data_IF_998929251241
#
_entry.id   IF_998929251241
#
_cell.length_a   1.000
_cell.length_b   1.000
_cell.length_c   1.000
_cell.angle_alpha   90.00
_cell.angle_beta   90.00
_cell.angle_gamma   90.00
#
_symmetry.space_group_name_H-M   'P 1'
#
loop_
_entity.id
_entity.type
_entity.pdbx_description
1 polymer ?
#
# COMPACT_ATOMS: atom_id res chain seq x y z
N UNK A 1 3.24 10.85 5.61
CA UNK A 1 2.81 9.67 6.34
C UNK A 1 3.54 8.51 7.00
N UNK A 2 3.74 7.71 7.81
CA UNK A 2 3.86 6.53 7.68
C UNK A 2 2.98 5.19 8.66
N UNK A 3 3.53 4.16 8.33
CA UNK A 3 2.17 3.06 8.96
C UNK A 3 3.48 2.10 9.73
N UNK A 4 2.41 1.40 10.93
CA UNK A 4 3.50 0.87 11.65
C UNK A 4 2.34 -0.50 11.97
N UNK A 5 2.72 -1.36 11.89
CA UNK A 5 1.91 -2.77 12.04
C UNK A 5 2.88 -3.87 12.90
N UNK A 6 2.07 -4.42 13.63
CA UNK A 6 2.72 -5.96 14.85
C UNK A 6 2.52 -7.08 13.17
N UNK A 7 1.25 -6.73 12.15
CA UNK A 7 1.79 -7.87 11.41
C UNK A 7 2.99 -7.93 10.19
N UNK A 8 3.50 -9.29 10.58
CA UNK A 8 4.82 -9.11 9.35
C UNK A 8 4.78 -9.78 8.47
N UNK A 9 3.70 -10.14 8.16
CA UNK A 9 3.28 -10.84 6.55
C UNK A 9 3.86 -9.65 5.43
N UNK A 10 3.86 -10.33 4.57
CA UNK A 10 4.14 -8.72 3.45
C UNK A 10 3.46 -9.41 2.24
N UNK A 11 2.24 -9.29 2.32
CA UNK A 11 0.72 -9.83 1.45
C UNK A 11 0.21 -8.76 0.94
N UNK A 12 -0.80 -9.18 -0.22
CA UNK A 12 -1.47 -8.07 -0.47
C UNK A 12 -2.34 -7.23 0.03
N UNK A 13 -3.17 -8.41 0.87
CA UNK A 13 -3.96 -8.19 2.41
C UNK A 13 -3.57 -6.66 3.09
N UNK A 14 -1.88 -7.09 3.61
CA UNK A 14 -1.37 -6.36 4.72
C UNK A 14 -1.96 -5.00 3.89
N UNK A 15 -1.01 -4.76 2.17
CA UNK A 15 -1.19 -3.54 1.58
C UNK A 15 -2.64 -2.79 1.75
N UNK A 16 -3.60 -3.53 1.34
CA UNK A 16 -5.15 -3.12 1.49
C UNK A 16 -5.23 -2.51 2.50
N UNK A 17 -5.02 -3.10 3.85
CA UNK A 17 -5.47 -2.67 5.01
C UNK A 17 -5.06 -1.47 5.57
N UNK A 18 -3.14 -1.72 4.71
CA UNK A 18 -2.89 -0.04 4.34
C UNK A 18 -3.58 1.01 4.26
N UNK A 19 -4.00 0.80 2.96
CA UNK A 19 -4.79 2.00 2.14
C UNK A 19 -5.69 2.21 2.75
N UNK A 20 -6.73 1.29 3.45
CA UNK A 20 -7.89 1.48 4.22
C UNK A 20 -7.80 2.82 5.52
N UNK A 21 -6.72 2.26 6.04
CA UNK A 21 -6.15 2.91 7.27
C UNK A 21 -5.77 4.47 6.50
N UNK A 22 -5.21 4.66 5.68
CA UNK A 22 -4.22 6.19 5.19
C UNK A 22 -5.48 6.77 4.42
N UNK A 23 -6.26 6.49 3.40
CA UNK A 23 -6.90 6.95 2.42
C UNK A 23 -8.48 8.09 3.11
N UNK A 24 -9.11 7.46 4.56
CA UNK A 24 -10.04 8.28 4.93
C UNK A 24 -9.14 9.82 5.36
N UNK A 25 -8.02 9.92 5.99
CA UNK A 25 -6.95 10.83 6.44
C UNK A 25 -6.36 11.61 5.14
N UNK A 26 -6.37 10.94 4.03
CA UNK A 26 -6.24 11.85 2.98
C UNK A 26 -7.24 12.73 1.81
N UNK A 27 -8.73 11.62 2.18
CA UNK A 27 -9.75 12.43 1.74
C UNK A 27 -10.22 13.57 3.08
N UNK A 28 -10.12 13.58 4.08
CA UNK A 28 -10.06 14.33 5.44
C UNK A 28 -9.45 15.80 5.19
N UNK A 29 -7.71 15.76 4.63
CA UNK A 29 -6.87 16.86 4.58
C UNK A 29 -7.47 17.15 2.63
N UNK A 30 -7.76 16.69 1.84
CA UNK A 30 -7.76 16.81 0.30
C UNK A 30 -9.64 16.66 -0.05
N UNK A 31 -10.20 17.16 0.51
CA UNK A 31 -11.72 16.89 0.12
C UNK A 31 -11.99 17.24 -1.57
N UNK A 32 -11.43 17.98 -2.09
CA UNK A 32 -11.38 17.79 -3.84
C UNK A 32 -10.59 16.79 -4.17
N UNK A 33 -9.76 15.86 -3.88
CA UNK A 33 -9.18 14.21 -4.33
C UNK A 33 -10.28 13.75 -5.13
N UNK A 34 -10.30 13.28 -6.18
CA UNK A 34 -10.94 12.61 -7.22
C UNK A 34 -10.53 11.61 -7.48
N UNK A 35 -9.19 11.21 -7.50
CA UNK A 35 -8.16 10.74 -8.20
C UNK A 35 -6.96 9.97 -7.45
N UNK A 36 -6.13 8.69 -7.00
CA UNK A 36 -5.27 8.57 -6.56
C UNK A 36 -4.16 8.07 -7.68
N UNK A 37 -3.14 7.64 -7.23
CA UNK A 37 -2.14 6.83 -8.06
C UNK A 37 -1.19 6.60 -7.08
N UNK A 38 -0.92 5.03 -7.25
CA UNK A 38 -0.01 4.49 -6.66
C UNK A 38 1.34 4.25 -7.55
N UNK A 39 2.29 4.27 -6.91
CA UNK A 39 3.65 4.33 -7.28
C UNK A 39 4.25 3.43 -6.48
N UNK A 40 4.58 2.47 -7.23
CA UNK A 40 5.52 1.15 -6.24
C UNK A 40 6.33 0.55 -6.97
N UNK A 41 7.61 -0.31 -6.51
CA UNK A 41 8.56 -1.18 -6.76
C UNK A 41 7.44 -2.41 -7.55
N UNK A 42 8.21 -3.34 -8.43
CA UNK A 42 7.93 -4.66 -8.80
C UNK A 42 7.71 -5.35 -8.18
N UNK A 43 7.62 -5.69 -6.71
CA UNK A 43 7.50 -6.95 -5.87
C UNK A 43 6.17 -7.88 -5.72
N UNK A 44 6.47 -8.72 -6.82
CA UNK A 44 5.33 -9.60 -6.75
C UNK A 44 4.64 -9.93 -5.71
N UNK A 45 4.99 -10.32 -4.39
CA UNK A 45 4.48 -10.83 -3.50
C UNK A 45 3.50 -9.51 -2.53
N UNK A 46 3.63 -8.27 -2.84
CA UNK A 46 3.48 -7.22 -2.08
C UNK A 46 2.25 -6.35 -3.08
N UNK A 47 2.97 -5.61 -4.39
CA UNK A 47 2.15 -4.98 -5.29
C UNK A 47 1.84 -5.07 -6.48
N UNK A 48 3.00 -5.71 -7.03
CA UNK A 48 3.04 -5.99 -8.52
C UNK A 48 2.12 -7.57 -8.97
N UNK A 49 0.99 -7.63 -8.71
CA UNK A 49 0.14 -8.97 -8.68
C UNK A 49 -1.61 -8.84 -9.11
N UNK A 50 -2.05 -10.02 -9.35
CA UNK A 50 -3.38 -10.19 -9.72
C UNK A 50 -4.27 -9.68 -8.67
N UNK A 51 -3.80 -10.24 -7.85
CA UNK A 51 -4.90 -9.47 -6.47
C UNK A 51 -5.06 -7.96 -6.38
N UNK A 52 -4.17 -7.34 -6.25
CA UNK A 52 -4.02 -5.94 -6.62
C UNK A 52 -4.30 -5.80 -7.43
N UNK A 53 -4.63 -6.42 -9.13
CA UNK A 53 -5.26 -5.89 -10.34
C UNK A 53 -6.66 -5.75 -10.18
N UNK A 54 -7.32 -6.57 -9.04
CA UNK A 54 -8.67 -6.81 -8.77
C UNK A 54 -8.88 -5.42 -8.15
N UNK A 55 -8.08 -5.30 -6.98
CA UNK A 55 -8.37 -4.13 -5.77
C UNK A 55 -8.10 -2.72 -6.71
N UNK A 56 -7.80 -3.01 -7.68
CA UNK A 56 -7.97 -1.43 -8.08
C UNK A 56 -8.83 -1.21 -8.59
N UNK A 57 -9.54 -2.50 -9.64
CA UNK A 57 -11.00 -2.35 -10.23
C UNK A 57 -11.71 -1.96 -9.57
N UNK A 58 -11.58 -2.25 -8.31
CA UNK A 58 -12.30 -2.36 -6.83
C UNK A 58 -12.71 -0.91 -6.48
N UNK A 59 -11.71 -0.11 -6.43
CA UNK A 59 -11.26 0.91 -6.11
C UNK A 59 -11.83 1.88 -5.63
N UNK A 60 -12.76 2.17 -6.57
CA UNK A 60 -14.15 3.30 -6.55
C UNK A 60 -15.09 3.07 -6.11
N UNK A 61 -15.92 2.01 -6.16
CA UNK A 61 -16.59 1.16 -4.73
C UNK A 61 -16.40 1.59 -3.72
N UNK A 62 -14.90 1.14 -3.20
CA UNK A 62 -14.44 0.86 -1.97
C UNK A 62 -13.99 1.76 -1.13
N UNK A 63 -13.42 2.38 -1.66
CA UNK A 63 -12.95 3.64 -1.35
C UNK A 63 -13.82 5.66 -2.27
N UNK A 64 -14.60 5.40 -2.97
CA UNK A 64 -15.12 6.40 -3.64
C UNK A 64 -14.27 7.55 -4.80
N UNK A 65 -13.00 6.79 -4.92
CA UNK A 65 -12.01 7.72 -5.60
C UNK A 65 -11.33 6.21 -7.02
N UNK A 66 -11.17 7.30 -7.52
CA UNK A 66 -10.29 6.44 -9.02
C UNK A 66 -9.53 6.39 -8.73
N UNK A 67 -8.43 5.20 -9.47
CA UNK A 67 -6.97 4.87 -9.02
C UNK A 67 -6.17 4.38 -10.31
N UNK A 68 -5.25 4.93 -10.43
CA UNK A 68 -4.37 4.05 -11.08
C UNK A 68 -2.77 3.74 -10.56
N UNK A 69 -2.35 2.67 -11.06
CA UNK A 69 -1.01 2.15 -10.36
C UNK A 69 0.23 1.26 -11.27
N UNK A 70 0.74 2.24 -10.96
CA UNK A 70 2.49 2.82 -11.63
C UNK A 70 3.59 1.92 -10.72
N UNK A 71 4.38 1.57 -11.66
CA UNK A 71 5.14 0.89 -11.37
C UNK A 71 6.83 0.97 -11.84
N UNK A 72 7.50 1.31 -10.46
CA UNK A 72 8.71 1.78 -11.33
C UNK A 72 10.10 0.89 -11.49
N UNK A 73 10.79 1.40 -12.94
CA UNK A 73 11.72 -0.31 -13.07
C UNK A 73 12.30 -0.80 -12.34
N UNK A 74 12.89 -2.25 -12.32
CA UNK A 74 13.34 -3.05 -11.50
C UNK A 74 14.84 -2.84 -10.73
N UNK A 75 14.71 -2.32 -9.84
CA UNK A 75 16.48 -1.79 -9.11
C UNK A 75 16.47 -0.63 -9.10
N UNK A 76 15.52 0.43 -9.22
CA UNK A 76 15.52 1.93 -9.49
C UNK A 76 14.91 2.53 -8.54
N UNK A 77 14.05 1.74 -7.40
CA UNK A 77 12.87 2.16 -6.57
C UNK A 77 13.33 2.67 -4.92
N UNK A 78 14.28 3.61 -5.48
CA UNK A 78 14.41 5.04 -4.20
C UNK A 78 13.96 5.73 -4.15
N UNK A 79 12.78 6.29 -3.23
CA UNK A 79 11.48 7.15 -3.37
C UNK A 79 11.65 7.92 -1.73
N UNK A 80 10.82 8.58 -1.89
CA UNK A 80 10.57 9.63 -0.73
C UNK A 80 10.07 8.61 0.67
N UNK A 81 9.89 7.54 0.79
CA UNK A 81 9.67 7.00 1.64
C UNK A 81 10.95 6.53 2.51
N UNK A 82 11.61 6.10 1.74
CA UNK A 82 13.41 5.80 2.02
C UNK A 82 14.02 6.57 3.57
N UNK A 83 13.28 8.19 3.08
CA UNK A 83 13.98 9.46 4.02
C UNK A 83 13.31 9.24 5.14
N UNK A 84 12.03 8.80 4.97
CA UNK A 84 10.96 8.64 6.14
C UNK A 84 11.19 7.60 7.22
N UNK A 85 11.32 6.44 6.60
CA UNK A 85 11.49 5.17 7.07
C UNK A 85 12.68 5.06 7.94
N UNK A 86 14.00 5.83 6.93
CA UNK A 86 15.73 5.65 7.56
C UNK A 86 15.31 6.95 8.98
N UNK A 87 14.63 7.63 8.65
CA UNK A 87 14.56 9.13 9.95
C UNK A 87 13.82 8.37 11.41
N UNK A 88 12.82 7.38 10.92
CA UNK A 88 12.07 6.63 11.85
C UNK A 88 13.06 5.69 12.63
N UNK A 89 13.58 5.15 11.78
CA UNK A 89 14.24 3.76 12.23
C UNK A 89 15.74 3.92 13.28
N UNK A 90 16.29 5.18 12.49
CA UNK A 90 17.23 5.99 12.53
C UNK A 90 16.81 6.31 14.74
N UNK A 91 15.96 7.02 14.96
CA UNK A 91 15.63 7.85 16.23
C UNK A 91 14.94 6.56 16.88
N UNK A 92 14.47 5.85 16.54
CA UNK A 92 13.78 4.41 17.51
C UNK A 92 15.22 3.67 18.03
N UNK A 93 16.13 3.33 17.13
CA UNK A 93 17.20 2.64 17.10
C UNK A 93 18.16 3.58 18.20
N UNK A 94 18.67 5.11 18.26
CA UNK A 94 19.13 5.42 18.75
C UNK A 94 18.16 6.03 20.32
N UNK A 95 17.10 5.88 20.49
CA UNK A 95 16.38 5.75 21.82
C UNK A 95 16.37 4.89 22.38
N UNK A 96 15.92 3.07 21.64
CA UNK A 96 16.23 2.41 22.35
C UNK A 96 17.73 1.86 23.38
N UNK A 97 18.76 2.60 22.67
CA UNK A 97 20.49 2.51 23.36
C UNK A 97 19.96 3.53 24.32
N UNK A 98 19.21 4.21 24.64
CA UNK A 98 19.54 5.54 25.89
C UNK A 98 18.57 5.15 26.63
N UNK A 99 17.66 4.01 26.56
CA UNK A 99 16.27 4.36 27.43
C UNK A 99 17.07 3.05 28.31
N UNK A 100 16.31 3.10 29.90
CA UNK A 100 16.24 2.16 30.98
C UNK A 100 15.90 0.97 30.69
N UNK A 101 16.31 -0.07 31.09
CA UNK A 101 16.12 -1.56 30.96
C UNK A 101 14.04 -1.97 30.85
N UNK A 102 13.65 -0.96 31.74
CA UNK A 102 12.06 -0.86 32.14
C UNK A 102 11.10 0.30 30.78
N UNK A 103 12.06 0.57 30.12
CA UNK A 103 11.28 1.47 28.80
C UNK A 103 11.46 1.08 27.80
N UNK A 104 12.01 0.25 27.26
CA UNK A 104 12.55 -0.17 25.86
C UNK A 104 11.37 -0.38 25.00
N UNK A 105 11.62 -0.04 23.95
CA UNK A 105 10.53 -0.10 22.60
C UNK A 105 10.80 -1.62 22.12
N UNK A 106 9.47 -2.64 22.75
CA UNK A 106 10.12 -3.97 21.95
C UNK A 106 8.57 -4.71 21.38
N UNK A 107 7.63 -3.30 21.25
CA UNK A 107 6.69 -3.73 20.26
C UNK A 107 6.10 -2.76 19.28
N UNK A 108 5.43 -3.10 18.13
CA UNK A 108 5.31 -2.17 17.25
C UNK A 108 4.05 -1.03 17.71
N UNK A 109 3.43 -1.68 18.76
CA UNK A 109 2.57 -0.46 19.73
C UNK A 109 3.32 0.29 19.90
N UNK A 110 4.60 -0.20 20.98
CA UNK A 110 5.43 0.62 21.77
C UNK A 110 6.50 1.99 20.52
N UNK A 111 6.72 1.35 19.10
CA UNK A 111 7.36 1.68 18.64
C UNK A 111 6.31 2.67 17.68
N UNK A 112 5.18 2.17 17.86
CA UNK A 112 4.04 3.59 17.13
C UNK A 112 3.83 5.28 18.21
N UNK A 113 3.82 4.76 19.59
CA UNK A 113 3.76 5.73 20.78
C UNK A 113 4.66 6.34 20.41
N UNK A 114 6.32 5.53 20.62
CA UNK A 114 7.19 7.00 20.73
C UNK A 114 6.90 7.57 19.55
N UNK A 115 7.03 7.10 18.25
CA UNK A 115 7.60 7.44 16.49
C UNK A 115 5.92 8.80 16.99
N UNK A 116 4.71 8.72 17.48
CA UNK A 116 3.72 9.80 17.56
C UNK A 116 3.99 10.93 18.79
N UNK A 117 4.46 10.36 19.70
CA UNK A 117 5.21 11.34 20.85
C UNK A 117 6.11 12.01 19.99
N UNK A 118 6.99 11.51 19.21
CA UNK A 118 8.72 12.48 18.73
C UNK A 118 8.68 12.70 17.98
N UNK A 119 8.64 12.37 17.10
CA UNK A 119 8.41 12.78 15.16
C UNK A 119 7.05 13.47 15.14
N UNK A 120 6.86 14.59 15.28
CA UNK A 120 5.82 15.91 15.16
C UNK A 120 5.73 15.90 13.48
N UNK A 121 6.14 15.83 12.51
CA UNK A 121 6.33 16.49 11.39
C UNK A 121 5.60 14.77 10.39
N UNK A 122 5.70 13.65 11.16
CA UNK A 122 4.97 12.35 10.36
C UNK A 122 3.71 12.31 10.82
N UNK A 123 2.87 12.22 10.29
CA UNK A 123 1.67 11.45 10.46
C UNK A 123 1.44 9.76 10.74
N UNK A 124 1.67 9.29 12.04
CA UNK A 124 1.80 8.13 12.05
C UNK A 124 0.22 7.23 11.94
N UNK A 125 0.40 5.83 12.02
CA UNK A 125 -1.09 5.21 11.46
C UNK A 125 -0.60 3.81 12.18
N UNK A 126 -1.42 3.21 13.06
CA UNK A 126 -1.16 1.91 13.61
C UNK A 126 -2.43 1.08 13.04
N UNK A 127 -1.76 -0.07 12.63
CA UNK A 127 -2.61 -0.88 11.98
C UNK A 127 -2.19 -2.24 12.27
N UNK A 128 -3.29 -2.77 13.29
CA UNK A 128 -3.17 -4.17 14.40
C UNK A 128 -3.52 -5.65 13.01
N UNK A 129 -2.63 -6.30 13.64
CA UNK A 129 -2.71 -8.02 12.35
C UNK A 129 -4.19 -8.30 12.79
N UNK A 130 -4.89 -8.12 13.41
CA UNK A 130 -6.44 -8.45 13.61
C UNK A 130 -7.31 -7.63 12.24
N UNK A 131 -7.01 -6.57 11.88
CA UNK A 131 -7.25 -5.72 10.68
C UNK A 131 -6.88 -6.10 9.66
N UNK A 132 -5.82 -6.92 9.43
CA UNK A 132 -5.25 -7.53 8.36
C UNK A 132 -6.29 -8.69 7.84
N UNK A 133 -6.47 -9.68 8.65
CA UNK A 133 -7.20 -10.67 8.96
C UNK A 133 -8.59 -10.67 9.07
N UNK A 134 -8.97 -9.47 9.34
CA UNK A 134 -9.98 -9.28 9.03
C UNK A 134 -10.63 -8.67 7.57
N UNK A 135 -9.58 -7.70 6.98
CA UNK A 135 -8.94 -7.43 5.08
C UNK A 135 -9.15 -8.93 4.82
N UNK A 136 -8.24 -9.62 4.79
CA UNK A 136 -8.10 -10.84 4.00
C UNK A 136 -9.52 -11.85 3.89
N UNK A 137 -10.28 -12.15 5.32
CA UNK A 137 -11.67 -12.69 4.99
C UNK A 137 -12.66 -12.17 4.23
N UNK A 138 -12.76 -10.59 3.99
CA UNK A 138 -13.51 -9.97 2.99
C UNK A 138 -13.25 -9.89 2.08
N UNK A 139 -11.60 -9.59 1.66
CA UNK A 139 -10.96 -10.18 -0.08
C UNK A 139 -10.81 -11.11 -0.76
N UNK A 140 -11.08 -12.18 0.31
CA UNK A 140 -10.82 -13.87 -0.22
C UNK A 140 -12.10 -14.06 -1.49
N UNK A 141 -13.07 -13.75 -1.30
CA UNK A 141 -13.79 -13.86 -2.53
C UNK A 141 -13.54 -13.28 -3.60
N UNK A 142 -13.68 -11.95 -3.22
CA UNK A 142 -12.84 -11.42 -4.67
C UNK A 142 -11.35 -11.86 -5.21
N UNK A 143 -10.93 -12.33 -4.67
CA UNK A 143 -9.37 -13.12 -4.64
C UNK A 143 -10.03 -14.69 -5.39
N UNK A 144 -10.81 -15.26 -4.88
CA UNK A 144 -11.14 -16.60 -5.79
C UNK A 144 -11.82 -16.18 -7.51
N UNK A 145 -12.52 -15.23 -7.52
CA UNK A 145 -13.32 -14.47 -8.53
C UNK A 145 -11.68 -14.58 -9.87
N UNK A 146 -10.89 -13.96 -9.63
CA UNK A 146 -9.70 -13.47 -9.97
C UNK A 146 -9.06 -14.51 -10.98
N UNK A 147 -8.55 -14.81 -12.30
CA UNK A 147 -7.81 -15.38 -13.01
C UNK A 147 -6.78 -16.18 -12.66
N UNK A 148 -6.17 -17.12 -12.39
CA UNK A 148 -4.61 -17.41 -12.22
C UNK A 148 -3.67 -17.11 -12.46
N UNK A 149 -3.92 -15.99 -13.35
CA UNK A 149 -2.38 -15.72 -14.01
C UNK A 149 -2.53 -14.59 -14.90
N UNK A 150 -2.28 -13.52 -14.89
CA UNK A 150 -2.35 -12.76 -15.37
C UNK A 150 -1.25 -11.92 -16.81
N UNK A 151 -1.36 -12.61 -18.27
CA UNK A 151 -0.28 -12.59 -19.11
C UNK A 151 0.36 -11.59 -19.16
N UNK A 152 1.84 -11.42 -19.40
CA UNK A 152 2.32 -10.17 -19.70
C UNK A 152 2.60 -9.30 -18.02
N UNK A 153 2.00 -9.57 -17.19
CA UNK A 153 2.33 -8.80 -16.01
C UNK A 153 3.28 -8.04 -16.02
N UNK A 154 4.43 -8.80 -15.74
CA UNK A 154 5.93 -8.73 -15.76
C UNK A 154 5.93 -7.61 -16.41
N UNK A 155 6.01 -7.27 -17.91
CA UNK A 155 5.96 -6.32 -18.84
C UNK A 155 5.23 -5.07 -18.65
N UNK A 156 3.94 -4.92 -17.47
CA UNK A 156 3.65 -3.69 -18.47
C UNK A 156 3.95 -3.06 -16.47
N UNK A 157 4.08 -1.79 -17.01
CA UNK A 157 4.37 -0.78 -16.20
C UNK A 157 3.18 0.40 -15.24
N UNK A 158 1.89 0.16 -16.25
CA UNK A 158 1.05 0.61 -15.79
C UNK A 158 -0.16 0.22 -15.75
N UNK A 159 -1.07 0.23 -14.72
CA UNK A 159 -2.50 0.09 -14.45
C UNK A 159 -3.63 0.87 -14.32
N UNK A 160 -4.82 1.01 -15.57
CA UNK A 160 -5.68 1.69 -15.16
C UNK A 160 -7.15 0.91 -14.87
N UNK A 161 -8.01 0.99 -13.78
CA UNK A 161 -9.20 0.45 -14.02
C UNK A 161 -9.83 1.10 -14.82
N UNK A 162 -10.90 0.61 -16.23
CA UNK A 162 -11.98 0.83 -16.42
C UNK A 162 -13.39 1.31 -16.05
N UNK A 163 -14.07 2.57 -16.47
CA UNK A 163 -15.33 2.69 -15.73
C UNK A 163 -16.37 1.78 -15.55
N UNK A 164 -16.84 1.05 -14.77
CA UNK A 164 -17.86 0.10 -14.65
C UNK A 164 -17.58 -0.52 -15.28
N UNK A 165 -16.00 -1.41 -15.31
CA UNK A 165 -15.62 -2.85 -15.72
C UNK A 165 -14.09 -3.59 -14.55
N UNK A 166 -15.06 -4.40 -13.71
CA UNK A 166 -13.91 -4.93 -12.78
C UNK A 166 -13.62 -6.19 -13.68
N UNK A 167 -13.41 -6.48 -14.54
CA UNK A 167 -13.36 -7.85 -14.99
C UNK A 167 -12.32 -7.60 -16.51
N UNK A 168 -11.72 -6.41 -16.51
CA UNK A 168 -10.26 -5.64 -17.32
C UNK A 168 -10.07 -4.41 -17.09
N UNK A 169 -8.53 -4.50 -17.19
CA UNK A 169 -7.81 -3.29 -17.09
C UNK A 169 -6.83 -2.89 -18.22
N UNK A 170 -7.01 -1.65 -18.11
CA UNK A 170 -6.11 -1.13 -18.77
C UNK A 170 -4.68 -1.34 -18.58
N UNK A 171 -3.68 -1.46 -19.56
CA UNK A 171 -1.76 -1.51 -19.43
C UNK A 171 -1.12 -1.08 -20.26
N UNK A 172 0.24 -0.48 -19.51
CA UNK A 172 0.96 0.14 -20.63
C UNK A 172 2.46 -0.38 -20.28
N UNK A 173 2.91 -0.39 -21.43
CA UNK A 173 4.80 -0.67 -21.09
C UNK A 173 4.99 0.09 -20.30
N UNK A 174 4.54 1.46 -20.49
CA UNK A 174 5.55 2.37 -19.72
C UNK A 174 4.25 3.83 -19.15
N UNK A 175 4.72 4.24 -17.88
CA UNK A 175 3.94 5.23 -17.34
C UNK A 175 2.91 6.30 -18.21
N UNK A 176 3.28 6.56 -19.32
CA UNK A 176 2.47 7.69 -20.13
C UNK A 176 2.68 6.72 -21.72
N UNK A 177 2.58 5.63 -22.05
CA UNK A 177 2.92 5.35 -23.34
C UNK A 177 1.52 4.67 -24.01
N UNK A 178 0.73 4.26 -25.51
CA UNK A 178 -0.57 3.92 -25.38
C UNK A 178 -0.79 2.29 -25.11
N UNK A 179 -2.43 2.49 -24.70
CA UNK A 179 -2.52 1.55 -23.36
C UNK A 179 -3.25 0.31 -24.10
N UNK A 180 -3.44 -0.95 -23.50
CA UNK A 180 -3.68 -1.80 -24.21
C UNK A 180 -5.06 -2.43 -23.49
N UNK A 181 -5.94 -3.32 -23.75
CA UNK A 181 -6.82 -3.87 -22.47
C UNK A 181 -6.17 -5.36 -22.10
N UNK A 182 -6.71 -5.88 -20.98
CA UNK A 182 -6.30 -7.15 -20.23
C UNK A 182 -7.72 -7.65 -19.41
N UNK A 183 -8.05 -8.98 -19.33
CA UNK A 183 -8.64 -9.62 -18.83
C UNK A 183 -8.16 -9.19 -16.92
N UNK A 184 -8.89 -9.14 -15.95
CA UNK A 184 -8.50 -9.27 -14.69
C UNK A 184 -9.79 -9.69 -13.73
#
# INVERSE_FOLDING_TARGET
MCIISDHTIHDTETVFSFQTAVIPSIKEKFSLVKKLIYFSDGSSAQYKNRKNFANICHHESDFELKSEWHFFATSHSKSSCDGIGGTVKRLAARTSLHRPYNNQILTAKDLFSFCTATITNIKFFFVPSINVIEVESKLQQRFNEVPTAILGTRNYHCYIPISNCTSKILVSYLSQSSVKETKV
#
